data_IF_860571204167
#
_entry.id   IF_860571204167
#
_cell.length_a   1.000
_cell.length_b   1.000
_cell.length_c   1.000
_cell.angle_alpha   90.00
_cell.angle_beta   90.00
_cell.angle_gamma   90.00
#
_symmetry.space_group_name_H-M   'P 1'
#
loop_
_entity.id
_entity.type
_entity.pdbx_description
1 polymer ?
#
# COMPACT_ATOMS: atom_id res chain seq x y z
N UNK A 1 -21.63 21.19 -2.06
CA UNK A 1 -20.94 20.17 -1.34
C UNK A 1 -20.59 19.33 -2.64
N UNK A 2 -19.53 19.20 -2.51
CA UNK A 2 -19.12 17.85 -3.26
C UNK A 2 -18.83 16.67 -2.79
N UNK A 3 -19.18 15.99 -3.20
CA UNK A 3 -19.83 14.14 -2.98
C UNK A 3 -18.75 13.61 -2.49
N UNK A 4 -18.68 12.60 -1.53
CA UNK A 4 -18.10 12.20 -0.89
C UNK A 4 -18.19 10.65 -1.29
N UNK A 5 -17.91 10.50 -2.74
CA UNK A 5 -17.80 9.19 -3.17
C UNK A 5 -16.85 9.61 -4.76
N UNK A 6 -15.49 8.51 -4.88
CA UNK A 6 -15.92 7.18 -4.59
C UNK A 6 -14.47 6.67 -4.01
N UNK A 7 -14.69 5.62 -3.50
CA UNK A 7 -13.43 4.40 -3.83
C UNK A 7 -12.25 3.76 -4.56
N UNK A 8 -11.92 5.20 -5.50
CA UNK A 8 -10.71 4.74 -6.60
C UNK A 8 -9.92 5.47 -6.28
N UNK A 9 -8.66 4.58 -6.57
CA UNK A 9 -7.34 5.05 -6.41
C UNK A 9 -7.31 6.09 -7.93
N UNK A 10 -6.99 7.38 -7.38
CA UNK A 10 -5.86 8.51 -8.65
C UNK A 10 -4.78 7.55 -8.96
N UNK A 11 -5.43 7.11 -10.33
CA UNK A 11 -4.42 6.13 -11.10
C UNK A 11 -3.32 7.46 -11.69
N UNK A 12 -3.49 8.41 -11.55
CA UNK A 12 -2.34 9.50 -12.57
C UNK A 12 -1.80 10.21 -10.98
N UNK A 13 -2.08 10.29 -9.62
CA UNK A 13 -1.47 10.60 -8.68
C UNK A 13 -0.96 9.32 -8.35
N UNK A 14 -1.40 7.81 -8.40
CA UNK A 14 -0.51 6.91 -8.13
C UNK A 14 0.84 6.34 -9.31
N UNK A 15 0.89 6.84 -10.21
CA UNK A 15 2.19 6.87 -11.30
C UNK A 15 3.26 7.54 -10.56
N UNK A 16 2.88 9.13 -10.79
CA UNK A 16 3.44 9.77 -10.10
C UNK A 16 3.83 9.54 -8.76
N UNK A 17 3.52 9.07 -8.41
CA UNK A 17 4.20 8.61 -6.68
C UNK A 17 4.42 7.57 -6.68
N UNK A 18 5.03 6.76 -7.33
CA UNK A 18 5.60 5.28 -7.99
C UNK A 18 6.69 5.73 -8.77
N UNK A 19 6.81 7.03 -9.61
CA UNK A 19 8.13 7.43 -10.12
C UNK A 19 8.81 8.11 -9.32
N UNK A 20 8.36 9.11 -8.38
CA UNK A 20 8.77 9.48 -7.18
C UNK A 20 9.90 8.69 -6.23
N UNK A 21 9.05 7.54 -6.14
CA UNK A 21 9.61 6.45 -5.17
C UNK A 21 10.34 5.67 -5.75
N UNK A 22 10.08 5.11 -7.07
CA UNK A 22 11.14 4.47 -8.14
C UNK A 22 12.40 5.13 -7.71
N UNK A 23 12.62 6.45 -7.85
CA UNK A 23 13.68 7.40 -8.40
C UNK A 23 14.52 7.05 -6.36
N UNK A 24 14.05 7.21 -5.98
CA UNK A 24 14.03 7.28 -4.06
C UNK A 24 14.89 6.45 -3.94
N UNK A 25 14.74 5.28 -4.25
CA UNK A 25 14.42 3.86 -3.93
C UNK A 25 14.38 2.59 -4.75
N UNK A 26 15.45 2.71 -5.42
CA UNK A 26 15.94 1.91 -6.76
C UNK A 26 16.35 0.54 -5.77
N UNK A 27 16.55 0.16 -4.85
CA UNK A 27 16.72 -1.18 -4.08
C UNK A 27 15.17 -1.27 -4.11
N UNK A 28 13.94 -1.39 -3.69
CA UNK A 28 12.69 -1.67 -3.54
C UNK A 28 12.28 -2.39 -4.86
N UNK A 29 11.68 -3.14 -4.49
CA UNK A 29 10.97 -4.22 -5.38
C UNK A 29 9.65 -3.00 -6.28
N UNK A 30 9.24 -3.20 -7.68
CA UNK A 30 8.27 -2.72 -7.93
C UNK A 30 6.81 -2.44 -7.32
N UNK A 31 6.47 -3.60 -6.72
CA UNK A 31 4.93 -4.34 -6.47
C UNK A 31 5.12 -3.24 -4.77
N UNK A 32 6.31 -3.75 -4.09
CA UNK A 32 6.96 -3.03 -3.10
C UNK A 32 6.23 -1.66 -3.13
N UNK A 33 7.03 -0.73 -4.06
CA UNK A 33 6.70 0.51 -4.04
C UNK A 33 5.06 0.92 -4.52
N UNK A 34 4.58 0.48 -6.07
CA UNK A 34 3.19 0.65 -6.00
C UNK A 34 2.43 0.41 -4.94
N UNK A 35 2.47 -0.75 -3.77
CA UNK A 35 2.32 -0.71 -2.09
C UNK A 35 2.05 0.40 -1.58
N UNK A 36 3.61 0.79 -1.16
CA UNK A 36 4.03 2.31 -0.77
C UNK A 36 3.06 3.14 -1.46
N UNK A 37 3.16 3.34 -2.44
CA UNK A 37 2.55 4.31 -3.21
C UNK A 37 0.95 4.70 -3.30
N UNK A 38 -0.19 3.36 -3.15
CA UNK A 38 -1.01 3.14 -2.72
C UNK A 38 -1.44 3.66 -1.24
N UNK A 39 -0.46 3.33 -0.23
CA UNK A 39 -0.89 3.78 1.36
C UNK A 39 -0.83 4.93 1.66
N UNK A 40 0.14 5.83 0.74
CA UNK A 40 0.14 6.88 0.64
C UNK A 40 -1.14 8.03 0.30
N UNK A 41 -1.72 7.67 -0.46
CA UNK A 41 -2.99 7.94 -1.17
C UNK A 41 -4.07 7.92 -0.10
N UNK A 42 -4.51 7.16 0.62
CA UNK A 42 -5.72 6.23 1.13
C UNK A 42 -5.15 7.41 2.45
N UNK A 43 -6.29 9.07 2.70
CA UNK A 43 -6.12 9.15 3.86
C UNK A 43 -6.62 8.90 5.35
N UNK A 44 -7.59 7.93 4.83
CA UNK A 44 -8.06 7.16 6.03
C UNK A 44 -9.29 5.98 5.23
N UNK A 45 -9.03 4.16 5.73
CA UNK A 45 -8.78 3.71 7.28
C UNK A 45 -8.51 2.80 6.84
N UNK A 46 -7.93 1.76 7.67
CA UNK A 46 -6.55 1.18 7.81
C UNK A 46 -7.14 -0.12 6.46
N UNK A 47 -5.94 0.36 5.40
CA UNK A 47 -5.86 -0.84 4.27
C UNK A 47 -5.72 -1.65 4.86
N UNK A 48 -5.84 -3.08 3.67
CA UNK A 48 -5.87 -4.20 3.69
C UNK A 48 -5.21 -5.19 2.18
N UNK A 49 -4.39 -5.90 2.65
CA UNK A 49 -3.85 -6.72 1.77
C UNK A 49 -4.83 -7.45 0.75
N UNK A 50 -6.21 -7.58 1.16
CA UNK A 50 -7.26 -8.08 0.77
C UNK A 50 -7.39 -6.79 -0.22
N UNK A 51 -8.11 -5.81 0.22
CA UNK A 51 -8.45 -4.58 -0.07
C UNK A 51 -8.00 -3.94 -1.21
N UNK A 52 -6.07 -4.28 -1.16
CA UNK A 52 -5.21 -3.36 -2.07
C UNK A 52 -5.33 -4.52 -3.45
N UNK A 53 -5.13 -5.98 -3.17
CA UNK A 53 -5.02 -7.10 -3.81
C UNK A 53 -6.34 -7.06 -5.10
N UNK A 54 -7.70 -6.87 -4.67
CA UNK A 54 -8.72 -6.33 -5.44
C UNK A 54 -8.60 -5.44 -6.08
N UNK A 55 -8.22 -4.15 -5.71
CA UNK A 55 -8.16 -3.01 -6.22
C UNK A 55 -6.97 -2.79 -7.27
N UNK A 56 -5.62 -3.37 -7.15
CA UNK A 56 -5.02 -3.34 -8.38
C UNK A 56 -4.60 -4.44 -9.16
N UNK A 57 -5.96 -5.45 -8.99
CA UNK A 57 -6.30 -6.60 -9.99
C UNK A 57 -4.81 -7.66 -9.76
N UNK A 58 -3.88 -7.37 -8.23
CA UNK A 58 -2.58 -8.27 -8.36
C UNK A 58 -3.06 -9.52 -6.85
N UNK A 59 -2.26 -10.54 -7.24
CA UNK A 59 -2.83 -11.61 -6.67
C UNK A 59 -2.44 -11.57 -4.67
N UNK A 60 -3.54 -11.70 -3.73
CA UNK A 60 -3.19 -11.71 -2.87
C UNK A 60 -1.86 -12.19 -1.90
N UNK A 61 -1.62 -13.48 -2.57
CA UNK A 61 0.03 -13.35 -2.25
C UNK A 61 1.29 -12.79 -2.06
N UNK A 62 0.80 -12.02 -3.17
CA UNK A 62 1.98 -10.83 -3.98
C UNK A 62 1.72 -9.72 -3.20
N UNK A 63 0.63 -9.38 -2.62
CA UNK A 63 0.68 -8.10 -2.06
C UNK A 63 0.91 -8.43 -0.59
N UNK A 64 0.74 -9.88 0.18
CA UNK A 64 1.25 -10.38 1.10
C UNK A 64 3.06 -10.12 1.60
N UNK A 65 3.26 -10.66 0.03
CA UNK A 65 5.07 -10.73 0.29
C UNK A 65 5.59 -9.30 0.09
N UNK A 66 4.82 -8.73 -0.69
CA UNK A 66 5.54 -6.82 -0.70
C UNK A 66 5.24 -6.36 0.60
N UNK A 67 4.01 -6.57 1.77
CA UNK A 67 3.76 -5.91 2.32
C UNK A 67 4.56 -5.98 3.84
N UNK A 68 5.01 -7.86 3.48
CA UNK A 68 6.41 -8.31 4.10
C UNK A 68 7.67 -7.82 4.62
N UNK A 69 8.11 -7.69 2.73
CA UNK A 69 9.06 -6.69 2.62
C UNK A 69 9.29 -5.58 2.82
N UNK A 70 8.20 -4.82 2.80
CA UNK A 70 8.20 -2.90 3.22
C UNK A 70 8.30 -3.07 4.83
N UNK A 71 7.78 -4.05 5.40
CA UNK A 71 7.18 -4.26 7.21
C UNK A 71 8.92 -4.54 7.10
N UNK A 72 9.76 -5.65 6.43
CA UNK A 72 11.03 -5.92 7.38
C UNK A 72 12.24 -4.88 6.80
N UNK A 73 11.74 -4.06 6.01
CA UNK A 73 12.51 -2.51 5.51
C UNK A 73 12.07 -1.41 6.44
N UNK A 74 10.93 -1.57 7.73
CA UNK A 74 11.05 -0.62 8.24
C UNK A 74 9.98 0.39 7.96
N UNK A 75 9.11 0.51 6.53
CA UNK A 75 8.22 1.25 6.02
C UNK A 75 6.31 1.49 6.13
N UNK A 76 6.30 0.06 6.54
CA UNK A 76 5.16 -0.04 7.14
C UNK A 76 4.90 -0.69 8.80
N UNK A 77 3.65 -1.03 8.86
CA UNK A 77 3.56 -2.01 10.06
C UNK A 77 1.72 -2.55 9.81
N UNK A 78 2.48 -4.17 9.89
CA UNK A 78 1.01 -5.19 9.69
C UNK A 78 0.55 -5.55 10.98
N UNK A 79 -0.92 -5.48 10.87
CA UNK A 79 -1.84 -6.38 11.87
C UNK A 79 -2.27 -7.22 11.36
N UNK A 80 -2.38 -8.62 12.18
CA UNK A 80 -3.45 -9.44 11.65
C UNK A 80 -4.79 -9.12 12.07
N UNK A 81 -6.08 -8.81 11.37
CA UNK A 81 -6.99 -8.26 11.61
C UNK A 81 -8.13 -9.25 12.49
N UNK A 82 -7.70 -10.48 12.35
CA UNK A 82 -8.11 -11.48 13.87
C UNK A 82 -9.38 -12.09 12.95
N UNK A 83 -9.83 -13.64 13.59
CA UNK A 83 -10.71 -14.41 13.26
C UNK A 83 -10.12 -15.48 11.86
N UNK A 84 -10.70 -16.19 10.94
CA UNK A 84 -10.25 -16.79 9.95
C UNK A 84 -9.77 -15.90 8.53
N UNK A 85 -9.53 -14.89 8.62
CA UNK A 85 -9.14 -13.91 7.82
C UNK A 85 -7.41 -13.71 7.40
N UNK A 86 -7.30 -14.55 6.34
CA UNK A 86 -5.77 -14.19 5.76
C UNK A 86 -4.79 -12.68 5.70
N UNK A 87 -6.37 -11.61 5.82
CA UNK A 87 -5.94 -10.37 5.55
C UNK A 87 -5.30 -9.63 6.26
N UNK A 88 -3.83 -8.78 6.35
CA UNK A 88 -3.49 -8.18 7.17
C UNK A 88 -4.00 -6.38 6.93
N UNK A 89 -4.00 -5.51 8.20
CA UNK A 89 -4.09 -4.50 8.12
C UNK A 89 -2.33 -3.94 7.88
N UNK A 90 -2.78 -2.54 7.28
CA UNK A 90 -1.42 -2.26 6.87
C UNK A 90 -1.36 -0.93 6.77
N UNK A 91 -0.16 -0.24 7.81
CA UNK A 91 -0.19 1.32 8.14
C UNK A 91 1.12 1.66 7.52
N UNK A 92 1.27 2.77 6.89
CA UNK A 92 2.38 3.71 7.06
C UNK A 92 3.39 4.59 8.63
N UNK A 93 4.36 3.71 8.48
CA UNK A 93 5.33 4.23 9.56
C UNK A 93 5.92 5.90 8.94
N UNK A 94 5.38 6.86 10.11
CA UNK A 94 5.69 8.26 9.76
C UNK A 94 7.11 9.08 9.43
N UNK A 95 7.96 8.00 9.47
CA UNK A 95 9.21 8.51 9.27
C UNK A 95 10.11 7.67 8.08
N UNK A 96 8.56 8.10 6.85
CA UNK A 96 9.24 7.48 6.29
C UNK A 96 9.88 8.31 3.95
N UNK A 97 10.06 9.51 4.81
CA UNK A 97 10.44 10.50 4.31
C UNK A 97 12.07 11.26 4.20
N UNK A 98 13.10 10.21 4.72
CA UNK A 98 14.25 10.37 4.14
C UNK A 98 15.06 9.96 3.23
#
# INVERSE_FOLDING_TARGET
MPERGSSELDVVGLERRFTALQAAHPELDPLALVLLAALRDVNDPPLSSARLSRHLGIEHALVRRAAAELEAAGWIATQARGGASPALGLRLLADVDA
#
